data_IF_331002091938
#
_entry.id   IF_331002091938
#
_cell.length_a   1.000
_cell.length_b   1.000
_cell.length_c   1.000
_cell.angle_alpha   90.00
_cell.angle_beta   90.00
_cell.angle_gamma   90.00
#
_symmetry.space_group_name_H-M   'P 1'
#
loop_
_entity.id
_entity.type
_entity.pdbx_description
1 polymer ?
#
# COMPACT_ATOMS: atom_id res chain seq x y z
N UNK A 1 13.39 34.56 5.42
CA UNK A 1 12.86 33.01 6.04
C UNK A 1 12.55 33.09 7.11
N UNK A 2 11.42 33.29 7.38
CA UNK A 2 11.20 32.95 9.14
C UNK A 2 12.30 31.55 9.20
N UNK A 3 12.94 30.99 10.19
CA UNK A 3 13.21 30.00 10.91
C UNK A 3 11.97 29.28 11.30
N UNK A 4 11.72 28.55 10.84
CA UNK A 4 10.50 27.44 11.57
C UNK A 4 11.08 27.10 12.82
N UNK A 5 11.19 27.30 14.19
CA UNK A 5 11.55 26.60 15.15
C UNK A 5 10.80 24.66 15.35
N UNK A 6 11.42 24.16 14.67
CA UNK A 6 10.13 22.94 14.33
C UNK A 6 10.99 21.19 15.25
N UNK A 7 10.28 21.47 16.37
CA UNK A 7 10.73 20.45 17.24
C UNK A 7 9.66 19.16 16.68
N UNK A 8 10.59 18.49 16.24
CA UNK A 8 10.15 16.66 15.81
C UNK A 8 9.44 16.19 17.28
N UNK A 9 8.13 15.49 17.16
CA UNK A 9 7.58 14.65 17.91
C UNK A 9 7.52 13.32 17.61
N UNK A 10 8.39 12.14 17.86
CA UNK A 10 7.99 11.29 17.10
C UNK A 10 6.67 10.17 17.64
N UNK A 11 6.48 10.34 18.85
CA UNK A 11 5.53 9.47 19.79
C UNK A 11 4.06 10.09 19.77
N UNK A 12 4.11 11.51 19.34
CA UNK A 12 2.47 11.96 19.44
C UNK A 12 2.03 12.38 18.13
N UNK A 13 0.47 12.21 17.79
CA UNK A 13 -0.09 12.39 16.80
C UNK A 13 0.36 14.30 16.38
N UNK A 14 0.46 14.79 16.83
CA UNK A 14 0.56 16.14 17.36
C UNK A 14 1.62 16.46 16.05
N UNK A 15 3.07 16.05 16.82
CA UNK A 15 4.01 16.30 16.39
C UNK A 15 3.97 15.78 14.78
N UNK A 16 3.84 14.77 14.17
CA UNK A 16 3.17 13.85 13.30
C UNK A 16 2.40 14.77 12.19
N UNK A 17 1.76 15.20 12.83
CA UNK A 17 0.56 16.41 11.69
C UNK A 17 0.66 17.28 11.42
N UNK A 18 1.83 18.00 12.59
CA UNK A 18 2.38 19.48 12.21
C UNK A 18 3.67 19.24 11.14
N UNK A 19 4.10 18.12 10.57
CA UNK A 19 5.26 17.96 9.87
C UNK A 19 4.32 17.45 8.78
N UNK A 20 3.23 16.82 8.44
CA UNK A 20 2.66 16.29 7.35
C UNK A 20 1.00 16.28 7.35
N UNK A 21 0.46 16.47 6.36
CA UNK A 21 -0.59 16.19 6.06
C UNK A 21 -1.32 14.99 5.98
N UNK A 22 -1.55 14.24 6.76
CA UNK A 22 -2.20 13.31 6.69
C UNK A 22 -3.71 13.36 7.05
N UNK A 23 -4.60 11.97 5.96
CA UNK A 23 -5.70 12.15 6.11
C UNK A 23 -6.60 11.78 7.75
N UNK A 24 -6.12 11.36 8.67
CA UNK A 24 -6.04 11.18 9.80
C UNK A 24 -6.08 12.92 10.72
N UNK A 25 -5.20 13.67 10.19
CA UNK A 25 -4.51 15.00 11.00
C UNK A 25 -5.62 15.99 11.10
N UNK A 26 -6.93 15.74 10.42
CA UNK A 26 -7.94 17.01 11.04
C UNK A 26 -8.92 16.65 11.37
N UNK A 27 -8.65 15.19 12.11
CA UNK A 27 -9.40 14.47 12.82
C UNK A 27 -8.66 14.31 14.53
N UNK A 28 -7.47 14.91 14.48
CA UNK A 28 -6.74 14.65 15.83
C UNK A 28 -6.82 16.20 16.47
N UNK A 29 -6.95 16.54 18.15
CA UNK A 29 -6.70 17.79 18.45
C UNK A 29 -7.88 17.83 18.58
N UNK A 30 -7.96 19.44 19.77
CA UNK A 30 -9.43 19.89 20.04
C UNK A 30 -9.68 21.00 19.19
N UNK A 31 -10.53 21.38 18.57
CA UNK A 31 -11.69 22.36 17.54
C UNK A 31 -10.85 22.55 15.83
N UNK A 32 -11.18 21.79 15.09
CA UNK A 32 -10.43 21.94 13.49
C UNK A 32 -9.31 21.13 13.32
N UNK A 33 -8.79 20.44 14.52
CA UNK A 33 -7.65 19.61 14.09
C UNK A 33 -6.58 20.19 14.43
N UNK A 34 -5.33 19.11 13.70
CA UNK A 34 -3.83 19.63 13.76
C UNK A 34 -3.60 19.91 12.42
N UNK A 35 -3.13 21.21 12.35
CA UNK A 35 -2.65 21.58 10.72
C UNK A 35 -1.26 21.32 10.45
N UNK A 36 -0.98 21.21 9.42
CA UNK A 36 0.75 21.06 9.20
C UNK A 36 1.15 22.48 9.09
N UNK A 37 2.32 22.52 9.24
CA UNK A 37 3.09 23.77 9.47
C UNK A 37 3.80 24.08 8.03
N UNK A 38 4.06 23.34 6.57
CA UNK A 38 3.63 23.24 5.68
C UNK A 38 3.39 22.31 4.92
N UNK A 39 2.70 22.54 3.67
CA UNK A 39 1.76 21.51 2.77
C UNK A 39 2.36 22.19 1.15
N UNK A 40 1.73 21.77 0.31
CA UNK A 40 1.92 22.00 -0.76
C UNK A 40 0.46 22.94 -1.32
N UNK A 41 1.30 23.96 -2.26
CA UNK A 41 0.00 25.07 -2.78
C UNK A 41 -1.57 24.43 -2.82
N UNK A 42 -2.82 24.80 -2.73
CA UNK A 42 -3.82 24.37 -2.92
C UNK A 42 -3.98 25.47 -4.32
N UNK A 43 -4.74 25.00 -5.60
CA UNK A 43 -5.45 25.18 -6.45
C UNK A 43 -6.76 25.14 -6.63
N UNK A 44 -7.34 26.33 -7.44
CA UNK A 44 -8.70 27.01 -7.45
C UNK A 44 -9.02 26.62 -8.90
N UNK A 45 -9.95 25.58 -9.05
CA UNK A 45 -10.34 25.02 -10.26
C UNK A 45 -11.86 25.49 -10.25
N UNK A 46 -11.98 26.71 -11.13
CA UNK A 46 -13.54 26.98 -11.33
C UNK A 46 -14.28 27.55 -10.03
N UNK A 47 -13.88 27.72 -8.88
CA UNK A 47 -14.64 27.92 -7.68
C UNK A 47 -14.28 26.70 -6.38
N UNK A 48 -13.90 25.33 -6.78
CA UNK A 48 -13.60 24.32 -5.97
C UNK A 48 -11.76 24.50 -5.56
N UNK A 49 -11.54 24.15 -4.20
CA UNK A 49 -10.26 24.41 -3.91
C UNK A 49 -9.91 23.17 -3.78
N UNK A 50 -8.69 22.75 -4.68
CA UNK A 50 -8.24 21.41 -4.91
C UNK A 50 -6.99 21.22 -3.68
N UNK A 51 -6.86 20.57 -2.58
CA UNK A 51 -5.83 20.92 -1.37
C UNK A 51 -4.79 19.90 -2.45
N UNK A 52 -3.63 19.93 -2.14
CA UNK A 52 -2.26 19.13 -2.52
C UNK A 52 -2.52 18.85 -4.14
N UNK A 53 -2.43 19.21 -4.79
CA UNK A 53 -2.51 18.84 -6.84
C UNK A 53 -1.19 17.88 -6.55
N UNK A 54 -0.20 18.11 -6.19
CA UNK A 54 1.03 17.00 -6.58
C UNK A 54 0.89 15.80 -6.24
N UNK A 55 0.23 15.64 -5.06
CA UNK A 55 -0.11 14.11 -4.49
C UNK A 55 -1.05 13.77 -5.15
N UNK A 56 -2.30 14.43 -5.39
CA UNK A 56 -3.53 13.68 -6.19
C UNK A 56 -2.48 13.17 -7.21
N UNK A 57 -1.60 14.05 -8.25
CA UNK A 57 -1.49 13.21 -9.72
C UNK A 57 -0.62 12.24 -9.32
N UNK A 58 0.24 11.97 -8.34
CA UNK A 58 1.00 10.84 -7.49
C UNK A 58 -0.40 9.31 -7.43
N UNK A 59 -1.46 10.02 -6.52
CA UNK A 59 -2.50 8.61 -6.40
C UNK A 59 -2.75 8.51 -7.36
N UNK A 60 -3.12 8.81 -8.09
CA UNK A 60 -3.87 8.64 -10.36
C UNK A 60 -2.92 8.02 -10.41
N UNK A 61 -1.42 8.17 -10.79
CA UNK A 61 -0.36 7.09 -11.02
C UNK A 61 -0.39 6.01 -10.71
N UNK A 62 -0.76 5.91 -9.35
CA UNK A 62 -0.81 4.77 -8.33
C UNK A 62 -1.72 3.79 -8.79
N UNK A 63 -3.42 4.50 -8.54
CA UNK A 63 -3.80 3.59 -9.26
C UNK A 63 -4.02 2.93 -10.66
N UNK A 64 -3.52 4.18 -11.55
CA UNK A 64 -3.25 3.32 -12.80
C UNK A 64 -2.70 2.15 -12.59
N UNK A 65 -0.98 2.34 -12.54
CA UNK A 65 -0.02 1.43 -11.75
C UNK A 65 -0.90 0.23 -11.16
N UNK A 66 -1.17 0.50 -10.24
CA UNK A 66 -1.85 -0.98 -9.71
C UNK A 66 -2.59 -1.96 -10.34
N UNK A 67 -3.49 -0.72 -11.07
CA UNK A 67 -4.45 -1.89 -12.35
C UNK A 67 -3.83 -2.26 -12.82
N UNK A 68 -2.59 -1.95 -13.68
CA UNK A 68 -1.87 -2.69 -14.84
C UNK A 68 -1.48 -3.56 -14.23
N UNK A 69 -1.20 -3.83 -12.86
CA UNK A 69 0.04 -4.87 -11.76
C UNK A 69 -1.36 -6.18 -11.87
N UNK A 70 -2.45 -5.44 -11.70
CA UNK A 70 -3.59 -6.54 -11.20
C UNK A 70 -4.02 -7.26 -12.79
N UNK A 71 -3.89 -6.37 -14.01
CA UNK A 71 -3.86 -7.00 -14.89
C UNK A 71 -3.49 -8.17 -15.25
N UNK A 72 -1.79 -8.05 -15.31
CA UNK A 72 -0.77 -8.89 -15.43
C UNK A 72 -0.41 -9.84 -14.15
N UNK A 73 -1.23 -10.02 -13.32
CA UNK A 73 -1.14 -11.41 -12.45
C UNK A 73 -2.16 -11.65 -12.75
N UNK A 74 -3.14 -11.51 -13.07
CA UNK A 74 -4.58 -12.15 -13.64
C UNK A 74 -4.23 -12.87 -14.51
N UNK A 75 -3.74 -12.08 -15.68
CA UNK A 75 -3.03 -12.74 -16.83
C UNK A 75 -2.59 -14.54 -17.36
N UNK A 76 -1.64 -14.18 -15.49
CA UNK A 76 -0.79 -15.77 -15.67
C UNK A 76 -2.14 -16.65 -15.09
N UNK A 77 -2.09 -17.82 -15.52
CA UNK A 77 -2.79 -19.26 -15.44
C UNK A 77 -2.40 -19.59 -14.35
N UNK A 78 -0.96 -20.06 -14.08
CA UNK A 78 -1.00 -21.17 -13.29
C UNK A 78 0.22 -21.34 -11.73
N UNK A 79 0.32 -19.73 -11.79
CA UNK A 79 0.97 -19.04 -10.62
C UNK A 79 0.31 -19.10 -9.79
N UNK A 80 1.84 -19.42 -8.24
CA UNK A 80 1.45 -19.63 -7.07
C UNK A 80 0.64 -18.43 -6.11
N UNK A 81 0.26 -18.17 -5.33
CA UNK A 81 -0.53 -16.92 -4.52
C UNK A 81 -1.12 -16.12 -5.34
N UNK A 82 -1.21 -16.57 -6.10
CA UNK A 82 -1.73 -15.37 -7.82
C UNK A 82 -3.47 -15.03 -7.12
N UNK A 83 -4.09 -15.51 -6.11
CA UNK A 83 -5.21 -15.12 -5.83
C UNK A 83 -5.30 -13.97 -4.39
N UNK A 84 -3.95 -14.85 -3.91
CA UNK A 84 -4.03 -14.46 -2.64
C UNK A 84 -3.52 -12.87 -2.37
N UNK A 85 -2.30 -12.66 -3.64
CA UNK A 85 -1.45 -11.45 -3.91
C UNK A 85 -2.76 -10.28 -4.61
N UNK A 86 -3.39 -10.88 -5.35
CA UNK A 86 -4.51 -9.97 -6.11
C UNK A 86 -5.15 -8.97 -5.06
N UNK A 87 -5.46 -9.81 -3.71
CA UNK A 87 -6.46 -9.68 -2.81
C UNK A 87 -5.58 -8.36 -1.99
N UNK A 88 -3.97 -8.81 -2.26
CA UNK A 88 -3.08 -7.30 -1.64
C UNK A 88 -3.38 -6.07 -2.47
N UNK A 89 -3.33 -6.06 -3.46
CA UNK A 89 -3.46 -4.73 -4.89
C UNK A 89 -4.62 -4.68 -4.79
N UNK A 90 -5.74 -5.15 -4.60
CA UNK A 90 -7.32 -4.48 -4.28
C UNK A 90 -7.13 -3.72 -3.07
N UNK A 91 -6.80 -4.40 -2.26
CA UNK A 91 -7.10 -3.00 -1.23
C UNK A 91 -5.96 -2.09 -0.93
N UNK A 92 -4.81 -2.44 -1.75
CA UNK A 92 -3.84 -0.83 -1.69
C UNK A 92 -4.18 -0.08 -2.49
N UNK A 93 -5.09 -0.70 -3.39
CA UNK A 93 -5.82 -0.02 -4.94
C UNK A 93 -6.68 1.25 -4.26
N UNK A 94 -7.74 0.55 -2.89
CA UNK A 94 -8.94 0.89 -2.81
C UNK A 94 -8.11 1.91 -1.46
N UNK A 95 -6.97 1.71 -0.75
CA UNK A 95 -6.65 2.51 0.26
C UNK A 95 -5.56 3.65 -0.76
N UNK A 96 -5.52 3.50 -1.86
CA UNK A 96 -4.77 4.80 -2.33
C UNK A 96 -6.08 5.81 -3.17
N UNK A 97 -7.29 4.93 -3.58
CA UNK A 97 -8.26 5.86 -4.35
C UNK A 97 -8.77 6.70 -3.23
N UNK A 98 -9.41 6.40 -1.33
CA UNK A 98 -9.56 6.55 -0.59
C UNK A 98 -8.87 8.11 -0.29
N UNK A 99 -7.37 7.45 0.29
CA UNK A 99 -6.51 8.45 0.38
C UNK A 99 -6.70 9.85 -0.89
N UNK A 100 -6.79 9.65 -1.81
CA UNK A 100 -7.00 10.72 -2.94
C UNK A 100 -8.04 11.23 -2.26
N UNK A 101 -9.42 10.92 -1.90
CA UNK A 101 -10.70 11.48 -2.21
C UNK A 101 -10.52 12.18 -0.73
N UNK A 102 -9.72 12.24 0.54
CA UNK A 102 -9.23 12.27 1.91
C UNK A 102 -8.85 13.67 1.39
N UNK A 103 -7.36 13.40 0.85
CA UNK A 103 -5.90 14.83 0.49
C UNK A 103 -6.72 16.03 0.06
N UNK A 104 -7.40 15.53 -1.13
CA UNK A 104 -7.80 16.30 -2.39
C UNK A 104 -9.08 17.27 -1.49
N UNK A 105 -10.02 16.96 -0.26
CA UNK A 105 -10.73 17.67 0.04
C UNK A 105 -11.77 17.50 -0.97
N UNK A 106 -11.88 16.57 -1.65
CA UNK A 106 -13.27 16.06 -1.99
C UNK A 106 -14.27 15.79 -1.26
N UNK A 107 -13.62 15.58 -0.08
CA UNK A 107 -14.64 15.18 0.66
C UNK A 107 -14.28 16.03 2.04
N UNK A 108 -15.23 17.31 2.24
CA UNK A 108 -14.51 18.28 2.92
C UNK A 108 -14.00 17.65 5.15
N UNK A 109 -12.86 18.45 5.15
CA UNK A 109 -12.68 17.88 6.08
C UNK A 109 -13.51 18.25 7.29
N UNK A 110 -14.32 19.54 6.95
CA UNK A 110 -15.70 19.99 8.12
C UNK A 110 -17.24 19.18 8.46
N UNK A 111 -17.33 18.06 7.00
CA UNK A 111 -18.30 16.94 7.09
C UNK A 111 -18.00 16.41 8.40
N UNK A 112 -19.02 15.93 9.42
CA UNK A 112 -19.18 15.00 9.92
C UNK A 112 -18.63 13.40 9.09
N UNK A 113 -19.09 13.40 7.40
CA UNK A 113 -18.88 12.11 6.92
C UNK A 113 -17.35 12.16 6.96
N UNK A 114 -16.52 13.06 7.10
CA UNK A 114 -14.96 12.43 6.96
C UNK A 114 -14.03 11.61 8.11
N UNK A 115 -14.94 11.78 9.36
CA UNK A 115 -14.61 11.21 10.26
C UNK A 115 -14.62 9.43 10.39
N UNK A 116 -16.02 9.44 9.60
CA UNK A 116 -16.37 8.08 8.80
C UNK A 116 -14.93 7.30 7.60
N UNK A 117 -15.06 8.21 7.15
CA UNK A 117 -14.30 7.56 5.95
C UNK A 117 -12.37 8.08 6.09
N UNK A 118 -12.32 8.76 6.63
CA UNK A 118 -10.70 8.44 7.56
C UNK A 118 -10.26 7.45 8.65
N UNK A 119 -11.67 6.98 8.91
CA UNK A 119 -11.65 5.79 10.18
C UNK A 119 -11.18 4.71 8.98
N UNK A 120 -12.29 4.71 8.04
CA UNK A 120 -12.44 3.25 7.00
C UNK A 120 -11.04 3.41 6.28
N UNK A 121 -10.05 4.53 5.83
CA UNK A 121 -8.90 4.79 5.27
C UNK A 121 -7.79 4.06 6.35
N UNK A 122 -7.95 4.46 7.62
CA UNK A 122 -7.02 3.97 8.64
C UNK A 122 -7.10 2.19 8.63
N UNK A 123 -8.00 2.03 9.05
CA UNK A 123 -8.19 0.45 8.48
C UNK A 123 -8.18 -0.33 7.94
N UNK A 124 -8.47 0.03 6.36
CA UNK A 124 -7.52 -0.11 4.89
C UNK A 124 -5.99 0.07 5.17
N UNK A 125 -5.41 0.97 5.88
CA UNK A 125 -4.35 0.97 5.80
C UNK A 125 -3.63 -0.34 6.27
N UNK A 126 -3.91 -0.23 7.61
CA UNK A 126 -3.98 -1.72 8.89
C UNK A 126 -4.01 -2.88 8.31
N UNK A 127 -5.16 -3.32 7.44
CA UNK A 127 -5.52 -4.71 6.58
C UNK A 127 -4.85 -4.70 5.89
N UNK A 128 -3.98 -3.59 4.97
CA UNK A 128 -3.22 -3.33 3.70
C UNK A 128 -1.91 -4.38 4.29
N UNK A 129 -1.47 -3.80 5.39
CA UNK A 129 -0.08 -4.60 6.05
C UNK A 129 -0.47 -5.83 6.52
N UNK A 130 -1.27 -5.73 6.66
CA UNK A 130 -2.11 -7.68 7.00
C UNK A 130 -1.63 -8.14 6.54
N UNK A 131 -2.81 -7.94 5.47
CA UNK A 131 -2.62 -8.97 4.49
C UNK A 131 -1.04 -8.81 3.26
N UNK A 132 -0.07 -8.42 3.67
CA UNK A 132 1.09 -7.98 2.76
C UNK A 132 1.38 -9.54 4.15
N UNK A 133 1.97 -9.43 5.31
CA UNK A 133 2.60 -10.43 6.42
C UNK A 133 1.60 -11.33 5.98
N UNK A 134 0.38 -12.00 5.62
CA UNK A 134 -0.31 -13.56 5.56
C UNK A 134 0.15 -14.10 4.31
N UNK A 135 -0.02 -12.50 2.98
CA UNK A 135 0.83 -13.08 2.11
C UNK A 135 2.22 -13.74 2.04
N UNK A 136 2.86 -13.32 2.71
CA UNK A 136 4.35 -13.66 2.71
C UNK A 136 4.52 -15.12 3.63
N UNK A 137 3.64 -15.42 4.78
CA UNK A 137 3.70 -16.96 4.75
C UNK A 137 2.74 -17.65 3.69
N UNK A 138 1.95 -17.43 2.69
CA UNK A 138 1.70 -18.71 1.42
C UNK A 138 2.82 -18.77 0.80
N UNK A 139 4.32 -18.33 0.86
CA UNK A 139 4.99 -18.79 0.46
C UNK A 139 5.80 -20.20 0.96
N UNK A 140 5.81 -20.21 2.45
CA UNK A 140 6.37 -21.17 2.95
C UNK A 140 5.38 -22.78 3.13
N UNK A 141 4.20 -22.37 2.48
CA UNK A 141 3.05 -23.57 1.89
C UNK A 141 2.36 -23.90 3.38
N UNK A 142 1.87 -23.31 4.60
CA UNK A 142 1.66 -23.58 5.43
C UNK A 142 0.21 -23.92 5.49
N UNK A 143 -0.56 -23.51 4.40
CA UNK A 143 -1.80 -23.87 3.62
C UNK A 143 -1.43 -23.94 2.21
N UNK A 144 -2.21 -25.16 1.68
CA UNK A 144 -2.28 -24.99 0.01
C UNK A 144 -2.56 -23.98 -0.26
N UNK A 145 -1.85 -23.30 -1.79
CA UNK A 145 -1.96 -22.19 -2.18
C UNK A 145 -3.40 -22.29 -3.21
N UNK A 146 -4.00 -21.44 -3.27
CA UNK A 146 -5.38 -21.36 -4.25
C UNK A 146 -6.64 -22.34 -3.26
N UNK A 147 -5.95 -22.76 -1.84
CA UNK A 147 -7.42 -23.43 -1.19
C UNK A 147 -8.41 -22.58 -0.86
N UNK A 148 -9.32 -23.29 -0.51
CA UNK A 148 -10.78 -22.34 0.00
C UNK A 148 -9.92 -21.85 1.73
N UNK A 149 -9.64 -22.62 2.23
CA UNK A 149 -8.57 -22.64 3.67
C UNK A 149 -8.21 -20.89 3.52
N UNK A 150 -6.70 -21.44 2.21
CA UNK A 150 -6.18 -20.22 2.32
C UNK A 150 -6.82 -18.37 2.20
N UNK A 151 -7.58 -18.62 1.14
CA UNK A 151 -8.48 -17.23 0.48
C UNK A 151 -9.69 -16.81 2.01
N UNK A 152 -9.96 -17.90 2.74
CA UNK A 152 -11.08 -17.24 3.71
C UNK A 152 -10.29 -16.65 4.70
N UNK A 153 -9.06 -17.73 4.52
CA UNK A 153 -8.25 -17.10 6.14
C UNK A 153 -7.76 -15.79 5.85
N UNK A 154 -7.15 -15.32 4.75
CA UNK A 154 -6.92 -13.95 4.50
C UNK A 154 -7.57 -12.73 4.37
N UNK A 155 -8.86 -13.49 3.75
CA UNK A 155 -10.04 -12.84 3.69
C UNK A 155 -10.57 -12.14 4.83
N UNK A 156 -10.96 -13.05 5.96
CA UNK A 156 -11.71 -13.10 7.31
C UNK A 156 -10.77 -12.39 7.89
N UNK A 157 -9.48 -12.77 8.06
CA UNK A 157 -8.62 -12.02 9.08
C UNK A 157 -8.03 -10.89 8.89
N UNK A 158 -7.75 -10.11 7.58
CA UNK A 158 -7.75 -9.42 6.86
C UNK A 158 -9.03 -8.27 7.35
N UNK A 159 -10.22 -8.70 7.20
CA UNK A 159 -11.64 -7.98 7.52
C UNK A 159 -11.84 -7.30 8.99
N UNK A 160 -11.14 -8.60 9.82
CA UNK A 160 -11.49 -8.44 11.15
C UNK A 160 -10.53 -7.39 11.36
N UNK A 161 -8.90 -7.26 10.85
CA UNK A 161 -7.99 -5.84 11.35
C UNK A 161 -8.56 -4.84 10.98
N UNK A 162 -9.73 -4.71 9.80
CA UNK A 162 -9.83 -3.36 9.37
C UNK A 162 -10.93 -3.23 10.10
N UNK A 163 -11.93 -3.74 10.66
CA UNK A 163 -12.99 -3.62 11.62
C UNK A 163 -12.26 -3.31 12.95
N UNK A 164 -11.30 -3.89 13.44
CA UNK A 164 -10.59 -3.99 14.99
C UNK A 164 -9.96 -2.16 14.63
N UNK A 165 -9.46 -2.08 13.87
CA UNK A 165 -8.83 -0.50 13.68
C UNK A 165 -9.71 0.12 13.10
N UNK A 166 -10.82 0.39 12.25
CA UNK A 166 -11.66 1.16 12.23
C UNK A 166 -12.55 1.65 12.96
N UNK A 167 -13.11 0.77 14.06
CA UNK A 167 -14.05 0.98 15.79
C UNK A 167 -12.76 1.51 16.44
N UNK A 168 -11.38 1.34 16.17
CA UNK A 168 -10.89 2.22 17.10
C UNK A 168 -10.27 4.09 16.43
N UNK A 169 -10.33 3.96 15.48
CA UNK A 169 -9.97 5.40 14.89
C UNK A 169 -11.39 6.10 14.85
N UNK A 170 -12.65 5.70 15.10
CA UNK A 170 -14.12 6.18 14.67
C UNK A 170 -14.24 6.31 16.10
N UNK A 171 -13.94 5.54 17.16
CA UNK A 171 -14.17 5.56 18.64
C UNK A 171 -13.45 6.95 19.45
N UNK A 172 -11.92 6.92 18.40
CA UNK A 172 -10.71 8.08 19.01
C UNK A 172 -11.68 9.25 18.64
N UNK A 173 -12.09 9.63 16.89
CA UNK A 173 -12.13 10.76 16.37
C UNK A 173 -13.54 11.28 17.58
N UNK A 174 -14.79 10.38 17.85
CA UNK A 174 -15.70 10.68 18.49
C UNK A 174 -15.56 10.73 19.75
N UNK A 175 -14.36 10.89 20.39
CA UNK A 175 -14.01 10.48 22.13
C UNK A 175 -15.21 9.86 22.73
N UNK A 176 -15.15 8.77 22.57
CA UNK A 176 -16.28 7.79 22.81
C UNK A 176 -15.33 6.56 23.80
N UNK A 177 -15.90 6.64 25.00
CA UNK A 177 -15.11 5.88 25.86
C UNK A 177 -13.92 5.78 26.66
N UNK A 178 -13.21 4.37 26.22
CA UNK A 178 -11.42 5.61 26.77
C UNK A 178 -10.72 5.86 26.09
N UNK A 179 -11.08 5.93 25.05
CA UNK A 179 -10.90 6.28 23.45
C UNK A 179 -10.86 7.80 23.45
N UNK A 180 -9.97 8.81 23.47
CA UNK A 180 -9.77 10.53 23.09
C UNK A 180 -8.67 10.66 21.75
N UNK A 181 -8.86 11.74 21.38
CA UNK A 181 -8.38 12.56 20.10
C UNK A 181 -7.29 12.69 20.60
N UNK A 182 -7.14 13.57 22.36
CA UNK A 182 -6.01 14.61 22.83
C UNK A 182 -5.05 13.07 23.46
N UNK A 183 -5.12 11.77 23.60
CA UNK A 183 -4.28 10.64 24.23
C UNK A 183 -4.53 9.46 23.62
N UNK A 184 -5.00 9.51 21.82
CA UNK A 184 -4.65 9.14 20.97
C UNK A 184 -3.96 7.37 20.94
N UNK A 185 -3.20 6.75 22.03
CA UNK A 185 -2.18 5.49 22.37
C UNK A 185 -2.87 3.93 21.25
N UNK A 186 -3.76 4.06 21.18
CA UNK A 186 -4.23 2.90 21.15
C UNK A 186 -4.50 2.76 19.94
N UNK A 187 -4.57 4.25 19.09
CA UNK A 187 -4.75 4.17 17.49
C UNK A 187 -3.43 4.60 17.17
N UNK A 188 -2.11 5.59 17.74
CA UNK A 188 -0.72 5.12 17.15
C UNK A 188 -0.49 3.58 17.38
N UNK A 189 -0.52 3.04 18.03
CA UNK A 189 0.17 1.57 18.37
C UNK A 189 -0.14 0.63 17.56
N UNK A 190 -1.48 0.68 16.67
CA UNK A 190 -1.88 0.19 15.96
C UNK A 190 -1.62 0.43 14.58
N UNK A 191 -1.33 1.82 14.01
CA UNK A 191 -1.11 2.85 13.21
C UNK A 191 0.89 2.27 12.34
N UNK A 192 1.29 2.71 13.79
CA UNK A 192 2.81 2.35 13.38
C UNK A 192 3.56 1.32 14.09
N UNK A 193 2.97 0.67 15.09
CA UNK A 193 3.84 -0.39 15.59
C UNK A 193 3.55 -1.91 15.27
N UNK A 194 2.07 -2.10 15.03
CA UNK A 194 1.67 -3.11 14.70
C UNK A 194 1.57 -3.14 12.79
N UNK A 195 1.48 -2.36 12.55
CA UNK A 195 1.65 -2.40 10.87
C UNK A 195 3.74 -2.22 10.89
N UNK A 196 4.50 -1.70 11.59
CA UNK A 196 5.67 -1.55 11.31
C UNK A 196 6.27 -3.21 12.05
N UNK A 197 5.32 -3.65 12.52
CA UNK A 197 6.15 -4.97 12.98
C UNK A 197 5.17 -5.88 11.67
N UNK A 198 4.15 -5.75 11.21
CA UNK A 198 3.45 -6.63 10.18
C UNK A 198 4.78 -6.71 8.86
N UNK A 199 5.10 -5.42 8.61
CA UNK A 199 6.31 -5.14 7.64
C UNK A 199 7.23 -5.89 7.91
N UNK A 200 8.04 -5.64 9.10
CA UNK A 200 8.79 -5.91 9.49
C UNK A 200 9.36 -8.08 9.61
N UNK A 201 8.30 -8.52 10.30
CA UNK A 201 8.22 -9.89 10.07
C UNK A 201 7.80 -10.52 8.42
N UNK A 202 6.93 -9.63 7.56
CA UNK A 202 7.23 -9.93 5.68
C UNK A 202 8.56 -9.82 5.41
N UNK A 203 9.55 -8.70 5.64
CA UNK A 203 10.70 -8.83 4.90
C UNK A 203 11.53 -9.41 5.54
N UNK A 204 11.48 -10.22 6.68
CA UNK A 204 12.47 -11.25 7.51
C UNK A 204 12.20 -12.44 7.07
N UNK A 205 10.58 -12.81 7.03
CA UNK A 205 10.04 -13.84 6.18
C UNK A 205 10.75 -14.22 5.21
N UNK A 206 10.24 -13.06 3.91
CA UNK A 206 10.56 -13.21 2.66
C UNK A 206 12.34 -13.54 2.37
N UNK A 207 12.92 -13.49 3.08
CA UNK A 207 14.49 -13.23 3.00
C UNK A 207 14.92 -14.58 3.30
N UNK A 208 14.23 -15.38 4.49
CA UNK A 208 14.48 -16.48 5.18
C UNK A 208 14.22 -17.35 4.02
N UNK A 209 13.07 -17.45 3.22
CA UNK A 209 12.14 -18.13 2.28
C UNK A 209 13.21 -18.18 0.97
N UNK A 210 13.64 -17.13 0.52
CA UNK A 210 14.45 -16.54 -0.26
C UNK A 210 16.10 -17.44 -0.12
N UNK A 211 16.39 -17.22 0.58
CA UNK A 211 18.10 -18.40 0.93
C UNK A 211 17.55 -19.40 1.31
N UNK A 212 16.86 -19.42 1.79
CA UNK A 212 16.54 -21.10 2.25
C UNK A 212 16.08 -22.25 1.53
N UNK A 213 15.41 -21.64 0.30
CA UNK A 213 14.19 -22.58 -0.23
C UNK A 213 14.71 -22.44 -1.97
N UNK A 214 15.49 -20.66 -2.52
CA UNK A 214 15.11 -20.82 -3.92
C UNK A 214 16.86 -20.88 -4.55
N UNK A 215 17.35 -21.00 -5.43
CA UNK A 215 18.68 -21.46 -5.70
C UNK A 215 18.99 -19.72 -6.82
N UNK A 216 17.58 -19.29 -7.07
CA UNK A 216 18.51 -17.80 -7.62
C UNK A 216 18.09 -16.73 -6.42
N UNK A 217 18.92 -16.20 -6.26
CA UNK A 217 18.76 -15.07 -5.78
C UNK A 217 18.36 -13.64 -5.96
N UNK A 218 18.11 -13.75 -7.24
CA UNK A 218 17.90 -12.04 -7.88
C UNK A 218 16.45 -11.59 -7.17
N UNK A 219 15.83 -12.28 -6.33
CA UNK A 219 14.12 -11.67 -5.97
C UNK A 219 14.53 -11.05 -4.51
N UNK A 220 16.28 -11.46 -4.11
CA UNK A 220 16.88 -10.83 -2.78
C UNK A 220 16.69 -9.04 -3.32
N UNK A 221 17.46 -8.33 -4.22
CA UNK A 221 17.24 -7.58 -4.88
C UNK A 221 15.82 -6.96 -4.78
N UNK A 222 14.98 -7.60 -5.31
CA UNK A 222 13.43 -7.19 -5.51
C UNK A 222 13.18 -6.52 -3.74
N UNK A 223 13.48 -7.57 -2.86
CA UNK A 223 13.07 -7.13 -1.47
C UNK A 223 13.82 -5.80 -0.77
N UNK A 224 14.96 -6.18 -1.34
CA UNK A 224 16.21 -4.82 -0.96
C UNK A 224 15.80 -3.27 -1.44
N UNK A 225 15.25 -3.62 -2.90
CA UNK A 225 14.84 -1.69 -2.99
C UNK A 225 13.55 -1.56 -2.61
N UNK A 226 13.02 -3.14 -2.92
CA UNK A 226 11.72 -2.60 -2.04
C UNK A 226 11.35 -1.77 -0.46
N UNK A 227 11.98 -2.12 0.55
CA UNK A 227 12.44 -2.18 1.26
C UNK A 227 13.01 -0.69 1.32
N UNK A 228 14.05 -0.53 1.00
CA UNK A 228 15.04 0.86 0.63
C UNK A 228 14.02 1.82 0.35
N UNK A 229 12.86 1.76 -0.71
CA UNK A 229 11.79 2.78 -0.88
C UNK A 229 10.91 3.09 -0.24
N UNK A 230 10.41 1.83 0.53
CA UNK A 230 9.45 2.45 1.84
C UNK A 230 10.49 2.77 3.09
N UNK A 231 11.24 2.58 3.46
CA UNK A 231 12.37 3.52 4.11
C UNK A 231 12.42 4.73 3.82
N UNK A 232 12.97 5.03 3.07
CA UNK A 232 13.36 6.51 2.43
C UNK A 232 12.06 7.05 2.24
N UNK A 233 10.94 6.64 1.68
CA UNK A 233 9.99 7.31 1.84
C UNK A 233 9.37 7.28 3.29
N UNK A 234 9.36 6.79 3.95
CA UNK A 234 8.54 6.65 5.76
C UNK A 234 9.59 8.25 5.91
N UNK A 235 10.77 7.96 6.17
CA UNK A 235 11.88 8.73 6.46
C UNK A 235 11.61 10.63 5.80
N UNK A 236 11.34 10.76 4.47
CA UNK A 236 10.64 11.70 3.50
C UNK A 236 9.90 12.42 3.89
N UNK A 237 8.83 11.74 4.44
CA UNK A 237 7.34 12.15 4.47
C UNK A 237 7.42 12.46 6.31
N UNK A 238 8.01 11.76 6.68
CA UNK A 238 7.98 11.90 8.88
C UNK A 238 8.67 13.01 8.94
N UNK A 239 10.04 13.07 8.48
CA UNK A 239 11.59 13.62 9.04
C UNK A 239 11.39 15.10 8.05
N UNK A 240 11.76 15.06 7.10
CA UNK A 240 12.24 15.93 6.39
C UNK A 240 11.06 17.05 5.24
N UNK A 241 10.02 16.42 5.25
CA UNK A 241 8.27 16.82 4.95
C UNK A 241 8.92 18.75 4.74
N UNK A 242 8.79 19.07 5.98
CA UNK A 242 8.56 20.81 6.17
C UNK A 242 10.31 21.06 6.19
N UNK A 243 11.06 21.02 5.90
CA UNK A 243 12.32 21.39 4.77
C UNK A 243 12.07 21.07 3.62
N UNK A 244 11.69 20.25 2.99
CA UNK A 244 11.56 19.97 1.42
C UNK A 244 10.48 20.88 1.00
N UNK A 245 9.57 21.35 1.80
CA UNK A 245 7.99 22.03 1.17
C UNK A 245 8.69 23.17 1.77
N UNK A 246 9.93 23.66 2.52
CA UNK A 246 10.17 25.07 2.62
C UNK A 246 11.12 25.89 1.58
N UNK A 247 12.08 24.19 1.18
CA UNK A 247 12.84 24.82 0.17
C UNK A 247 12.80 24.60 -1.24
N UNK A 248 11.38 23.75 -1.47
CA UNK A 248 10.93 24.02 -2.70
C UNK A 248 9.43 25.11 -3.17
N UNK A 249 9.37 25.90 -1.92
CA UNK A 249 8.68 26.84 -2.05
C UNK A 249 6.75 26.46 -2.22
N UNK A 250 6.46 26.02 -1.37
CA UNK A 250 5.60 24.97 -1.29
C UNK A 250 4.98 24.61 -2.73
N UNK A 251 5.50 24.49 -3.22
CA UNK A 251 5.14 23.41 -4.67
C UNK A 251 5.06 21.78 -4.71
N UNK A 252 5.95 21.20 -3.57
CA UNK A 252 5.82 19.78 -3.36
C UNK A 252 6.27 19.61 -1.62
N UNK A 253 5.54 18.97 -1.22
CA UNK A 253 5.69 18.39 0.76
C UNK A 253 6.50 16.97 0.71
N UNK A 254 6.57 16.34 2.20
CA UNK A 254 6.77 14.95 2.09
C UNK A 254 5.58 14.16 1.65
N UNK A 255 4.83 14.20 1.85
CA UNK A 255 3.65 13.38 1.31
C UNK A 255 3.83 13.46 -0.27
N UNK A 256 3.88 13.80 -0.70
CA UNK A 256 4.28 13.68 -2.79
C UNK A 256 5.51 12.98 -2.39
N UNK A 257 6.47 12.55 -2.07
CA UNK A 257 7.93 11.69 -2.32
C UNK A 257 7.65 10.71 -1.44
N UNK A 258 7.03 10.74 -0.06
CA UNK A 258 6.28 9.04 0.45
C UNK A 258 5.67 8.31 -0.25
N UNK A 259 4.42 9.27 -0.85
CA UNK A 259 3.05 8.52 -1.66
C UNK A 259 4.21 7.70 -3.37
N UNK A 260 5.09 8.46 -3.55
CA UNK A 260 5.66 7.82 -5.17
C UNK A 260 7.10 6.51 -4.34
N UNK A 261 7.56 6.77 -2.99
CA UNK A 261 8.22 6.03 -2.49
C UNK A 261 7.28 4.46 -2.37
N UNK A 262 6.44 5.12 -1.53
CA UNK A 262 5.33 3.58 -1.45
C UNK A 262 5.24 2.82 -2.60
N UNK A 263 4.15 3.87 -3.94
CA UNK A 263 4.12 3.38 -4.96
C UNK A 263 5.56 2.22 -5.69
N UNK A 264 6.64 2.81 -5.48
CA UNK A 264 7.94 1.80 -5.62
C UNK A 264 7.80 0.86 -5.18
N UNK A 265 7.92 0.82 -3.86
CA UNK A 265 8.37 -0.12 -2.78
C UNK A 265 6.64 -0.99 -3.04
N UNK A 266 5.67 -0.73 -3.23
CA UNK A 266 4.38 -1.92 -3.85
C UNK A 266 5.00 -2.59 -5.07
N UNK A 267 5.62 -1.81 -6.11
CA UNK A 267 6.05 -2.34 -7.60
C UNK A 267 6.72 -3.49 -7.37
N UNK A 268 7.64 -2.87 -6.27
CA UNK A 268 8.79 -4.17 -6.06
C UNK A 268 7.98 -5.19 -5.58
N UNK A 269 6.88 -5.61 -4.47
CA UNK A 269 6.34 -6.18 -4.21
C UNK A 269 5.86 -7.16 -5.07
N UNK A 270 4.79 -6.35 -6.73
CA UNK A 270 4.73 -7.24 -7.76
C UNK A 270 6.07 -8.20 -8.34
N UNK A 271 6.71 -7.02 -8.45
CA UNK A 271 8.20 -7.85 -9.16
C UNK A 271 9.02 -8.81 -8.14
N UNK A 272 8.45 -8.95 -7.27
CA UNK A 272 9.40 -10.14 -6.27
C UNK A 272 8.24 -11.41 -6.14
N UNK A 273 6.70 -10.94 -6.18
CA UNK A 273 5.89 -12.15 -6.63
C UNK A 273 6.21 -12.36 -8.12
N UNK A 274 6.24 -11.71 -9.23
CA UNK A 274 6.56 -11.68 -10.46
C UNK A 274 7.80 -12.79 -10.45
N UNK A 275 8.83 -12.55 -9.73
CA UNK A 275 10.43 -13.26 -10.02
C UNK A 275 10.26 -14.99 -9.71
N UNK A 276 9.29 -14.78 -8.18
CA UNK A 276 9.55 -16.27 -7.77
C UNK A 276 8.26 -16.91 -8.72
N UNK A 277 7.26 -16.53 -9.81
CA UNK A 277 6.76 -17.01 -10.12
C UNK A 277 6.34 -17.10 -11.91
N UNK A 278 8.12 -17.04 -11.91
CA UNK A 278 8.72 -16.92 -13.88
C UNK A 278 8.32 -18.63 -14.77
N UNK A 279 8.18 -19.26 -14.31
CA UNK A 279 8.19 -20.75 -14.90
C UNK A 279 6.76 -21.02 -15.70
N UNK A 280 5.60 -20.18 -15.34
CA UNK A 280 4.38 -20.60 -15.82
C UNK A 280 4.13 -20.23 -17.63
N UNK A 281 4.92 -19.04 -17.75
CA UNK A 281 4.81 -18.73 -19.11
C UNK A 281 5.44 -19.53 -20.13
N UNK A 282 6.88 -20.42 -20.04
CA UNK A 282 7.18 -21.44 -21.37
C UNK A 282 6.09 -22.36 -21.33
N UNK A 283 5.56 -22.42 -20.35
CA UNK A 283 4.76 -24.15 -20.81
C UNK A 283 3.56 -23.59 -21.86
N UNK A 284 3.37 -22.19 -21.58
CA UNK A 284 2.19 -21.78 -22.71
C UNK A 284 2.44 -21.60 -23.88
N UNK A 285 3.91 -21.28 -24.29
CA UNK A 285 4.27 -21.55 -25.91
C UNK A 285 4.74 -22.61 -26.57
N UNK A 286 4.47 -23.58 -25.41
CA UNK A 286 4.51 -25.37 -26.10
C UNK A 286 3.50 -25.77 -27.07
N UNK A 287 2.24 -25.50 -26.45
CA UNK A 287 0.76 -25.72 -26.97
C UNK A 287 0.39 -25.25 -29.06
N UNK A 288 1.64 -25.40 -29.65
CA UNK A 288 1.59 -24.77 -30.85
C UNK A 288 2.61 -24.73 -32.28
N UNK A 289 3.50 -26.22 -31.73
CA UNK A 289 4.33 -26.83 -31.75
C UNK A 289 4.19 -28.34 -32.22
N UNK A 290 3.39 -29.48 -33.30
CA UNK A 290 3.45 -29.09 -34.52
C UNK A 290 2.27 -29.62 -35.29
N UNK A 291 1.67 -28.63 -35.98
CA UNK A 291 0.41 -29.54 -37.16
C UNK A 291 0.80 -29.99 -38.23
N UNK A 292 2.63 -30.19 -38.61
CA UNK A 292 3.00 -30.84 -39.52
C UNK A 292 3.54 -32.42 -39.34
N UNK A 293 3.10 -32.83 -38.47
CA UNK A 293 3.84 -34.50 -38.55
C UNK A 293 2.63 -35.53 -38.91
N UNK A 294 1.30 -34.84 -39.03
CA UNK A 294 0.41 -35.58 -39.20
C UNK A 294 0.35 -35.78 -41.13
N UNK A 295 0.60 -35.06 -41.98
CA UNK A 295 0.46 -34.57 -43.43
C UNK A 295 1.45 -35.73 -43.81
N UNK A 296 2.37 -36.51 -43.33
CA UNK A 296 3.18 -37.72 -43.90
C UNK A 296 2.62 -38.55 -43.45
N UNK A 297 2.20 -38.93 -42.96
CA UNK A 297 1.22 -40.11 -42.79
C UNK A 297 -0.01 -40.14 -43.76
N UNK A 298 -0.45 -39.44 -44.08
CA UNK A 298 -1.30 -39.38 -45.35
C UNK A 298 -1.15 -39.70 -46.38
N UNK A 299 -0.02 -39.03 -46.91
CA UNK A 299 0.80 -39.49 -48.58
C UNK A 299 1.37 -40.69 -48.39
N UNK A 300 1.69 -41.52 -47.86
CA UNK A 300 2.26 -42.87 -47.54
C UNK A 300 1.38 -44.51 -47.72
N UNK A 301 0.04 -43.81 -47.76
CA UNK A 301 -1.44 -44.50 -48.10
C UNK A 301 -2.21 -44.63 -49.83
N UNK A 302 -1.25 -44.03 -50.13
CA UNK A 302 -1.17 -43.87 -51.49
C UNK A 302 -0.84 -44.28 -52.84
N UNK A 303 0.79 -44.68 -52.39
CA UNK A 303 1.15 -45.64 -52.97
C UNK A 303 1.68 -46.88 -52.67
N UNK A 304 0.82 -48.14 -52.93
CA UNK A 304 1.15 -49.45 -53.13
C UNK A 304 -0.44 -50.22 -52.92
#
# INVERSE_FOLDING_TARGET
MVDIEFKFDAFSFTGICQTVALPLCPMMGENEGVEPVCYSRNVDLGGNLVFQPSTLIVDVVAIIMTAIMIYHIRSKYTAVGRKEIVMFFYMYMVTVFLEMLLITDVIPSASPAYAYFAAIHLGLISATFWCLLINGFVGFQFAEDGTPLSLWSIRISSFLIFIIVGVIAILTFLNIGPFSYNSPGALWAFYFIINGIAFIVYVISQIILVVNTLDDRWPLGDILFGTAFFIVGQVLMHIFSVTICDQVKHYVDGLFFGTICTLLAVMMVYKYWDSITKEDLEFSVGSKQNNWEIKEISKSHHHN
#
